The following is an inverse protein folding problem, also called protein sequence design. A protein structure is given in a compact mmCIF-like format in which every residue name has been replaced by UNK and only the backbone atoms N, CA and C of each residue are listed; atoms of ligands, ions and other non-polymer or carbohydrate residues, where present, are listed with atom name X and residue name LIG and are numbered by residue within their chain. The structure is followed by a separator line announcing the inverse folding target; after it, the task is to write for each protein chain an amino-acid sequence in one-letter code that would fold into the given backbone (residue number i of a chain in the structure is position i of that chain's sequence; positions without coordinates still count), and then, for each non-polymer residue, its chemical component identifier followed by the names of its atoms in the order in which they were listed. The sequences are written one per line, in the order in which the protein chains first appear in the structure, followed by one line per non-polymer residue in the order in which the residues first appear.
data_IF_583312626480
#
_entry.id   IF_583312626480
#
_cell.length_a   1.000
_cell.length_b   1.000
_cell.length_c   1.000
_cell.angle_alpha   90.00
_cell.angle_beta   90.00
_cell.angle_gamma   90.00
#
_symmetry.space_group_name_H-M   'P 1'
#
loop_
_entity.id
_entity.type
_entity.pdbx_description
1 polymer ?
#
# COMPACT_ATOMS: atom_id res chain seq x y z
N UNK A 1 -6.71 18.38 -25.68
CA UNK A 1 -7.79 18.68 -25.15
C UNK A 1 -9.08 17.41 -25.86
N UNK A 2 -9.46 16.93 -24.88
CA UNK A 2 -10.73 15.70 -25.54
C UNK A 2 -11.85 15.98 -25.00
N UNK A 3 -12.72 15.88 -25.98
CA UNK A 3 -14.20 16.01 -25.90
C UNK A 3 -15.12 14.80 -25.84
N UNK A 4 -16.06 14.76 -25.18
CA UNK A 4 -17.10 13.40 -25.56
C UNK A 4 -16.94 12.89 -26.53
N UNK A 5 -16.85 13.67 -27.80
CA UNK A 5 -16.90 13.41 -29.30
C UNK A 5 -15.65 13.02 -29.98
N UNK A 6 -14.30 12.43 -29.09
CA UNK A 6 -13.22 12.57 -29.40
C UNK A 6 -12.97 10.85 -28.90
N UNK A 7 -13.64 10.68 -27.65
CA UNK A 7 -13.40 9.48 -27.07
C UNK A 7 -14.67 8.40 -27.20
N UNK A 8 -15.48 8.63 -28.29
CA UNK A 8 -16.80 7.56 -28.06
C UNK A 8 -17.77 7.30 -27.28
N UNK A 9 -17.46 8.43 -26.18
CA UNK A 9 -18.43 8.19 -25.14
C UNK A 9 -19.51 9.08 -24.90
N UNK A 10 -20.95 8.70 -24.39
CA UNK A 10 -22.05 9.05 -23.89
C UNK A 10 -21.50 10.64 -22.57
N UNK A 11 -22.42 11.80 -23.06
CA UNK A 11 -22.17 12.68 -22.91
C UNK A 11 -22.22 12.51 -21.23
N UNK A 12 -23.32 11.81 -20.59
CA UNK A 12 -23.63 11.76 -19.15
C UNK A 12 -22.59 10.67 -18.57
N UNK A 13 -21.79 9.92 -19.32
CA UNK A 13 -21.05 9.19 -18.87
C UNK A 13 -19.68 9.84 -18.64
N UNK A 14 -19.55 10.85 -19.45
CA UNK A 14 -18.55 11.94 -19.39
C UNK A 14 -18.50 12.76 -18.58
N UNK A 15 -19.39 13.10 -18.22
CA UNK A 15 -19.58 14.05 -16.69
C UNK A 15 -19.51 13.68 -15.66
N UNK A 16 -20.23 12.10 -15.55
CA UNK A 16 -19.67 11.44 -14.13
C UNK A 16 -18.27 11.38 -14.10
N UNK A 17 -17.83 10.52 -14.95
CA UNK A 17 -16.03 10.83 -15.35
C UNK A 17 -15.26 11.70 -14.64
N UNK A 18 -15.89 13.09 -15.03
CA UNK A 18 -15.30 13.98 -14.28
C UNK A 18 -15.45 14.58 -13.04
N UNK A 19 -16.69 14.58 -12.55
CA UNK A 19 -16.89 14.30 -11.27
C UNK A 19 -16.28 13.72 -10.10
N UNK A 20 -16.10 12.11 -10.41
CA UNK A 20 -15.58 11.14 -9.96
C UNK A 20 -13.83 11.87 -9.94
N UNK A 21 -13.13 12.28 -10.56
CA UNK A 21 -11.89 12.99 -10.86
C UNK A 21 -11.81 13.87 -10.22
N UNK A 22 -12.85 15.01 -10.10
CA UNK A 22 -12.95 15.93 -9.00
C UNK A 22 -12.91 16.04 -8.07
N UNK A 23 -13.40 15.12 -7.65
CA UNK A 23 -14.18 14.42 -6.23
C UNK A 23 -12.20 13.58 -5.58
N UNK A 24 -11.74 13.17 -6.38
CA UNK A 24 -10.42 12.59 -6.09
C UNK A 24 -9.27 13.67 -6.16
N UNK A 25 -9.63 15.40 -6.83
CA UNK A 25 -8.87 16.37 -6.61
C UNK A 25 -7.76 16.26 -8.00
N UNK A 26 -8.03 15.56 -8.77
CA UNK A 26 -7.57 15.55 -9.93
C UNK A 26 -7.61 16.18 -11.41
N UNK A 27 -8.97 16.99 -11.31
CA UNK A 27 -9.18 17.61 -12.13
C UNK A 27 -10.27 18.91 -11.45
N UNK A 28 -10.29 20.04 -12.05
CA UNK A 28 -11.19 20.84 -11.83
C UNK A 28 -12.11 21.82 -13.13
N UNK A 29 -13.17 21.91 -13.27
CA UNK A 29 -13.82 22.55 -14.09
C UNK A 29 -13.81 24.14 -13.83
N UNK A 30 -13.00 24.34 -14.88
CA UNK A 30 -13.03 26.08 -15.04
C UNK A 30 -14.11 26.65 -16.10
N UNK A 31 -14.58 27.99 -15.54
CA UNK A 31 -15.66 28.58 -16.90
C UNK A 31 -14.28 29.02 -17.66
N UNK A 32 -14.88 29.05 -19.36
CA UNK A 32 -14.24 29.17 -20.48
C UNK A 32 -13.46 28.79 -20.74
N UNK A 33 -12.87 27.46 -19.96
CA UNK A 33 -11.20 26.80 -20.22
C UNK A 33 -11.57 25.34 -20.16
N UNK A 34 -13.22 25.32 -19.30
CA UNK A 34 -13.28 23.34 -19.95
C UNK A 34 -12.70 23.05 -18.28
N UNK A 35 -12.44 21.57 -18.40
CA UNK A 35 -11.83 20.99 -17.13
C UNK A 35 -10.50 20.81 -17.51
N UNK A 36 -9.94 21.39 -16.52
CA UNK A 36 -8.70 21.57 -16.19
C UNK A 36 -7.67 20.78 -15.27
N UNK A 37 -6.55 19.63 -15.46
CA UNK A 37 -5.96 18.65 -14.66
C UNK A 37 -5.59 20.27 -13.51
N UNK A 38 -5.80 19.46 -11.73
CA UNK A 38 -5.18 20.37 -10.97
C UNK A 38 -3.41 20.31 -10.81
N UNK A 39 -3.23 20.68 -10.17
CA UNK A 39 -1.47 20.74 -9.32
C UNK A 39 -1.68 19.24 -8.28
N UNK A 40 -0.78 18.62 -8.42
CA UNK A 40 -0.42 17.34 -7.80
C UNK A 40 -0.74 17.68 -5.99
N UNK A 41 -0.21 18.84 -6.04
CA UNK A 41 -1.03 19.18 -4.41
C UNK A 41 -1.84 19.16 -3.94
N UNK A 42 -2.67 19.04 -5.04
CA UNK A 42 -4.51 19.36 -4.98
C UNK A 42 -4.91 18.10 -4.91
N UNK A 43 -4.22 16.71 -5.11
CA UNK A 43 -4.74 15.16 -5.58
C UNK A 43 -5.01 14.74 -4.12
N UNK A 44 -5.80 14.40 -3.69
CA UNK A 44 -5.96 12.96 -2.80
C UNK A 44 -5.41 11.83 -3.03
N UNK A 45 -4.20 11.97 -2.85
CA UNK A 45 -3.18 10.96 -2.86
C UNK A 45 -2.83 9.69 -1.63
N UNK A 46 -3.91 9.60 -1.32
CA UNK A 46 -4.25 8.42 -0.44
C UNK A 46 -5.30 7.63 -0.76
N UNK A 47 -6.32 8.22 -1.86
CA UNK A 47 -7.53 7.69 -2.50
C UNK A 47 -6.41 6.44 -3.36
N UNK A 48 -6.96 5.21 -3.13
CA UNK A 48 -6.80 3.68 -3.40
C UNK A 48 -6.59 3.92 -5.26
N UNK A 49 -7.62 4.65 -5.72
CA UNK A 49 -7.55 4.50 -7.23
C UNK A 49 -6.43 5.69 -7.99
N UNK A 50 -6.09 6.56 -6.94
CA UNK A 50 -5.05 7.57 -7.06
C UNK A 50 -3.73 7.22 -7.08
N UNK A 51 -3.61 6.38 -5.91
CA UNK A 51 -2.54 5.75 -5.87
C UNK A 51 -1.94 4.44 -7.09
N UNK A 52 -2.94 4.16 -7.11
CA UNK A 52 -2.46 3.01 -7.74
C UNK A 52 -2.25 3.10 -9.64
N UNK A 53 -2.93 4.45 -10.13
CA UNK A 53 -2.52 4.96 -11.37
C UNK A 53 -0.79 5.86 -11.07
N UNK A 54 -0.76 6.58 -10.06
CA UNK A 54 0.88 6.85 -9.85
C UNK A 54 1.41 5.88 -9.99
N UNK A 55 1.43 4.56 -9.83
CA UNK A 55 2.60 3.32 -9.59
C UNK A 55 2.10 2.68 -10.82
N UNK A 56 1.22 3.07 -11.32
CA UNK A 56 1.35 2.36 -13.01
C UNK A 56 2.05 2.65 -14.03
N UNK A 57 2.54 4.15 -13.57
CA UNK A 57 3.82 4.86 -14.11
C UNK A 57 4.61 4.74 -13.28
N UNK A 58 5.72 3.97 -13.02
CA UNK A 58 7.00 3.58 -11.62
C UNK A 58 7.15 4.94 -11.32
N UNK A 59 6.47 5.01 -10.01
CA UNK A 59 6.03 6.16 -9.34
C UNK A 59 7.46 7.11 -8.94
N UNK A 60 7.17 8.38 -8.58
CA UNK A 60 8.29 9.34 -8.34
C UNK A 60 9.05 8.93 -6.69
N UNK A 61 10.53 8.64 -7.23
CA UNK A 61 11.41 8.03 -5.55
C UNK A 61 11.21 9.21 -4.44
N UNK A 62 10.82 10.51 -4.44
CA UNK A 62 10.47 11.04 -3.82
C UNK A 62 8.95 10.49 -2.82
N UNK A 63 7.91 10.35 -3.89
CA UNK A 63 6.78 9.52 -3.23
C UNK A 63 6.67 8.22 -2.72
N UNK A 64 7.62 7.47 -3.25
CA UNK A 64 8.03 6.08 -2.82
C UNK A 64 8.37 6.01 -1.69
N UNK A 65 9.87 7.29 -0.98
CA UNK A 65 9.82 7.42 0.66
C UNK A 65 8.93 8.12 1.11
N UNK A 66 8.66 8.90 0.81
CA UNK A 66 7.40 9.32 1.58
C UNK A 66 6.48 8.52 1.97
N UNK A 67 5.71 7.48 1.48
CA UNK A 67 4.95 5.95 1.49
C UNK A 67 5.62 5.32 2.84
N UNK A 68 7.27 4.79 2.50
CA UNK A 68 7.55 4.43 2.99
C UNK A 68 7.40 5.55 4.97
N UNK A 69 7.37 5.82 5.19
CA UNK A 69 7.56 7.44 6.03
C UNK A 69 6.04 7.05 6.72
N UNK A 70 5.01 7.39 5.95
CA UNK A 70 3.96 7.19 6.22
C UNK A 70 3.64 5.16 6.62
N UNK A 71 4.33 4.53 6.26
CA UNK A 71 4.46 3.15 6.55
C UNK A 71 5.07 3.01 8.28
N UNK A 72 5.79 3.69 8.47
CA UNK A 72 7.23 3.65 9.46
C UNK A 72 6.37 4.01 10.86
N UNK A 73 5.04 4.86 9.94
CA UNK A 73 4.51 6.00 11.03
C UNK A 73 3.33 5.26 11.83
N UNK A 74 2.96 4.33 10.72
CA UNK A 74 1.34 3.72 11.32
C UNK A 74 1.45 2.46 11.22
N UNK A 75 2.09 1.22 10.77
CA UNK A 75 2.35 0.20 10.98
C UNK A 75 2.93 -0.15 12.32
N UNK A 76 3.65 0.21 12.78
CA UNK A 76 4.55 -0.14 14.07
C UNK A 76 3.19 0.32 14.80
N UNK A 77 2.66 0.81 15.18
CA UNK A 77 1.67 1.30 16.31
C UNK A 77 0.34 0.45 15.88
N UNK A 78 0.16 0.13 14.72
CA UNK A 78 -0.62 -1.08 14.64
C UNK A 78 -0.81 -2.06 15.40
N UNK A 79 0.73 -2.44 14.71
CA UNK A 79 1.05 -4.14 15.22
C UNK A 79 1.40 -3.72 17.08
N UNK A 80 1.49 -2.87 17.23
CA UNK A 80 1.41 -2.90 19.13
C UNK A 80 -0.21 -2.61 19.40
N UNK A 81 -0.83 -2.15 18.69
CA UNK A 81 -2.42 -1.92 19.13
C UNK A 81 -3.14 -3.21 19.43
N UNK A 82 -2.48 -3.90 17.53
CA UNK A 82 -3.68 -5.47 17.61
C UNK A 82 -3.17 -6.62 18.48
N UNK A 83 -1.56 -6.49 18.77
CA UNK A 83 -0.89 -7.58 20.23
C UNK A 83 -1.77 -7.46 21.09
N UNK A 84 -2.23 -5.89 21.69
CA UNK A 84 -2.86 -6.01 22.98
C UNK A 84 -4.15 -5.95 22.60
N UNK A 85 -4.85 -6.05 21.36
CA UNK A 85 -6.53 -5.97 21.09
C UNK A 85 -6.89 -7.31 20.12
N UNK A 86 -6.18 -7.96 19.03
CA UNK A 86 -6.68 -8.92 18.12
C UNK A 86 -7.72 -10.05 18.89
N UNK A 87 -8.52 -9.83 18.16
CA UNK A 87 -8.87 -10.99 18.70
C UNK A 87 -8.54 -12.91 18.82
N UNK A 88 -8.79 -13.90 19.03
CA UNK A 88 -8.17 -15.13 18.67
C UNK A 88 -8.62 -15.42 17.22
N UNK A 89 -9.71 -15.44 16.58
CA UNK A 89 -10.08 -15.04 15.35
C UNK A 89 -9.06 -14.67 14.41
N UNK A 90 -8.63 -13.09 14.66
CA UNK A 90 -7.64 -12.52 13.84
C UNK A 90 -6.74 -12.93 14.11
N UNK A 91 -6.32 -13.45 15.21
CA UNK A 91 -4.71 -13.95 15.21
C UNK A 91 -4.67 -15.71 14.33
N UNK A 92 -5.86 -16.45 13.95
CA UNK A 92 -5.93 -17.46 13.24
C UNK A 92 -5.86 -17.10 11.91
N UNK A 93 -6.76 -15.80 11.56
CA UNK A 93 -6.64 -15.48 10.16
C UNK A 93 -5.17 -15.24 9.52
N UNK A 94 -4.60 -14.22 10.42
CA UNK A 94 -3.45 -13.92 10.12
C UNK A 94 -2.42 -15.25 10.13
N UNK A 95 -2.69 -16.32 10.63
CA UNK A 95 -1.90 -17.25 10.94
C UNK A 95 -2.02 -17.92 9.11
N UNK A 96 -3.17 -18.15 9.10
CA UNK A 96 -3.35 -18.58 7.15
C UNK A 96 -2.77 -18.06 6.48
N UNK A 97 -3.17 -16.36 6.15
CA UNK A 97 -2.30 -15.54 5.35
C UNK A 97 -0.85 -15.65 5.48
N UNK A 98 -0.17 -15.83 6.36
CA UNK A 98 1.16 -16.31 6.85
C UNK A 98 1.69 -17.37 5.87
N UNK A 99 0.65 -18.41 5.90
CA UNK A 99 1.09 -20.15 6.03
C UNK A 99 0.58 -20.02 4.28
N UNK A 100 -0.64 -18.74 3.60
CA UNK A 100 -0.45 -18.83 2.05
C UNK A 100 0.88 -18.55 1.85
N UNK A 101 1.78 -16.52 2.50
CA UNK A 101 2.39 -16.82 2.38
C UNK A 101 3.67 -17.55 1.59
N UNK A 102 3.57 -18.14 3.17
CA UNK A 102 4.96 -18.81 2.96
C UNK A 102 4.95 -20.12 1.84
N UNK A 103 4.09 -20.75 1.63
CA UNK A 103 3.25 -21.74 0.35
C UNK A 103 3.49 -21.06 -0.93
N UNK A 104 2.71 -19.88 -1.22
CA UNK A 104 2.58 -19.63 -2.39
C UNK A 104 4.30 -18.74 -2.55
N UNK A 105 4.82 -17.73 -2.02
CA UNK A 105 5.95 -17.10 -2.31
C UNK A 105 5.55 -15.17 -2.28
N UNK A 106 6.18 -14.42 -2.18
CA UNK A 106 5.85 -13.26 -2.89
C UNK A 106 5.87 -12.92 -4.23
N UNK A 107 6.91 -13.82 -4.90
CA UNK A 107 7.46 -14.28 -6.51
C UNK A 107 5.38 -14.16 -7.08
N UNK A 108 4.61 -15.11 -6.09
CA UNK A 108 3.33 -15.04 -6.95
C UNK A 108 2.48 -14.01 -6.93
N UNK A 109 1.47 -13.94 -7.15
CA UNK A 109 0.23 -12.81 -7.01
C UNK A 109 -0.52 -13.67 -5.37
N UNK A 110 -0.70 -14.76 -5.92
CA UNK A 110 -1.32 -15.12 -4.46
C UNK A 110 -0.61 -14.96 -3.01
N UNK A 111 0.89 -15.14 -3.19
CA UNK A 111 1.99 -15.13 -2.10
C UNK A 111 1.81 -12.97 -1.56
N UNK A 112 1.93 -12.65 -2.92
CA UNK A 112 1.57 -10.98 -2.58
C UNK A 112 -0.01 -10.61 -2.18
N UNK A 113 -0.91 -11.69 -2.17
CA UNK A 113 -2.40 -11.15 -2.13
C UNK A 113 -2.26 -11.33 -0.28
N UNK A 114 -1.58 -12.39 -0.45
CA UNK A 114 -2.20 -13.13 1.43
C UNK A 114 -0.97 -11.77 2.39
N UNK A 115 0.02 -11.49 1.97
CA UNK A 115 0.55 -10.31 2.34
C UNK A 115 -0.41 -9.31 2.65
N UNK A 116 -0.65 -8.64 1.52
CA UNK A 116 -1.90 -7.24 1.90
C UNK A 116 -2.55 -7.69 2.97
N UNK A 117 -3.38 -9.13 2.65
CA UNK A 117 -4.54 -9.51 3.89
C UNK A 117 -3.73 -9.54 5.61
N UNK A 118 -2.28 -9.99 5.55
CA UNK A 118 -1.85 -10.06 6.67
C UNK A 118 -1.92 -8.93 7.64
N UNK A 119 -1.42 -7.93 6.36
CA UNK A 119 -1.32 -6.28 6.94
C UNK A 119 -2.84 -5.83 7.20
N UNK A 120 -3.57 -5.61 6.48
CA UNK A 120 -5.14 -5.50 6.40
C UNK A 120 -5.91 -6.18 8.03
N UNK A 121 -5.29 -7.04 8.48
CA UNK A 121 -5.91 -7.84 9.42
C UNK A 121 -5.88 -7.30 10.59
N UNK A 122 -3.98 -7.04 10.92
CA UNK A 122 -3.64 -6.23 11.63
C UNK A 122 -3.63 -4.92 11.71
N UNK A 123 -3.82 -4.13 10.84
CA UNK A 123 -4.61 -2.93 10.98
C UNK A 123 -5.74 -3.06 11.42
N UNK A 124 -6.69 -3.87 11.30
CA UNK A 124 -8.07 -3.93 11.61
C UNK A 124 -8.19 -4.24 13.21
N UNK A 125 -7.36 -5.37 13.35
CA UNK A 125 -7.01 -5.80 14.74
C UNK A 125 -6.71 -4.82 15.83
N UNK A 126 -5.70 -3.31 15.49
CA UNK A 126 -5.50 -2.66 16.30
C UNK A 126 -6.51 -1.58 16.88
N UNK A 127 -8.17 -1.89 16.00
CA UNK A 127 -9.02 -1.27 16.72
C UNK A 127 -9.41 0.37 17.19
N UNK A 128 -8.33 0.76 15.80
CA UNK A 128 -8.03 2.57 15.81
C UNK A 128 -8.74 2.73 14.40
N UNK A 129 -9.70 3.32 14.32
CA UNK A 129 -10.64 3.65 13.21
C UNK A 129 -10.22 4.63 12.00
N UNK A 130 -9.29 5.17 12.92
CA UNK A 130 -8.48 6.51 12.00
C UNK A 130 -6.87 5.32 11.06
N UNK A 131 -6.77 4.49 11.95
CA UNK A 131 -5.44 4.07 11.29
C UNK A 131 -6.39 2.43 9.82
N UNK A 132 -7.24 2.33 10.75
CA UNK A 132 -8.33 1.47 10.21
C UNK A 132 -8.67 2.40 8.11
N UNK A 133 -8.86 3.52 8.61
CA UNK A 133 -8.81 4.31 7.36
C UNK A 133 -7.81 4.38 6.29
N UNK A 134 -6.60 4.28 6.69
CA UNK A 134 -5.50 4.48 6.30
C UNK A 134 -4.99 2.85 5.29
N UNK A 135 -6.21 1.53 5.94
CA UNK A 135 -5.71 0.51 5.05
C UNK A 135 -5.61 0.24 3.59
N UNK A 136 -6.37 1.14 2.88
CA UNK A 136 -6.01 0.62 1.41
C UNK A 136 -4.93 2.00 1.37
N UNK A 137 -4.66 2.68 1.75
CA UNK A 137 -3.60 3.53 1.06
C UNK A 137 -2.41 2.94 1.70
N UNK A 138 -2.23 2.34 2.87
CA UNK A 138 -1.08 1.59 3.31
C UNK A 138 -1.18 -0.02 2.17
N UNK A 139 -1.87 -0.59 1.91
CA UNK A 139 -2.35 -1.73 1.20
C UNK A 139 -1.68 -1.63 -0.56
N UNK A 140 -2.13 -0.26 -0.93
CA UNK A 140 -1.86 -0.34 -2.04
C UNK A 140 -0.21 0.13 -2.26
N UNK A 141 0.02 0.76 -1.13
CA UNK A 141 1.90 0.86 -1.36
C UNK A 141 2.28 -0.20 -1.32
N UNK A 142 2.10 -1.20 -0.24
CA UNK A 142 2.70 -2.83 -0.35
C UNK A 142 2.69 -3.72 -1.35
N UNK A 143 1.46 -3.24 -2.57
CA UNK A 143 0.81 -3.71 -3.59
C UNK A 143 2.25 -3.59 -4.57
N UNK A 144 2.20 -2.21 -4.39
CA UNK A 144 2.99 -1.51 -5.45
C UNK A 144 4.52 -2.28 -4.96
N UNK A 145 5.04 -2.31 -3.58
CA UNK A 145 6.52 -2.53 -3.56
C UNK A 145 6.80 -3.80 -3.72
N UNK A 146 6.08 -4.56 -3.15
CA UNK A 146 5.96 -6.32 -3.79
C UNK A 146 6.19 -6.83 -4.94
N UNK A 147 4.83 -6.36 -5.65
CA UNK A 147 4.80 -6.43 -7.06
C UNK A 147 6.07 -5.85 -7.57
N UNK A 148 6.63 -4.35 -7.47
CA UNK A 148 8.01 -3.99 -7.93
C UNK A 148 9.31 -4.44 -7.79
N UNK A 149 9.72 -5.19 -6.67
CA UNK A 149 10.68 -6.08 -6.31
C UNK A 149 10.22 -7.65 -7.05
N UNK A 150 9.33 -8.14 -7.35
CA UNK A 150 8.94 -9.32 -8.06
C UNK A 150 9.26 -9.45 -9.44
N UNK A 151 8.90 -8.03 -10.16
CA UNK A 151 9.07 -7.77 -11.56
C UNK A 151 10.47 -7.58 -11.60
N UNK A 152 11.32 -7.15 -10.74
CA UNK A 152 12.73 -7.01 -10.84
C UNK A 152 13.74 -8.03 -10.48
N UNK A 153 13.14 -9.37 -9.93
CA UNK A 153 13.31 -10.44 -9.37
C UNK A 153 14.62 -10.32 -8.30
N UNK A 154 14.03 -9.27 -7.57
CA UNK A 154 14.60 -8.32 -6.50
C UNK A 154 13.97 -8.47 -5.34
N UNK A 155 13.65 -9.82 -5.09
CA UNK A 155 13.38 -10.47 -3.73
C UNK A 155 14.49 -11.45 -3.18
N UNK A 156 15.57 -10.91 -3.03
CA UNK A 156 16.92 -11.77 -2.79
C UNK A 156 16.55 -11.70 -1.42
N UNK A 157 15.89 -11.17 -0.79
CA UNK A 157 16.04 -11.55 0.97
C UNK A 157 14.60 -12.07 0.85
N UNK A 158 14.49 -13.14 1.77
CA UNK A 158 13.40 -14.15 1.73
C UNK A 158 12.64 -12.84 3.53
N UNK A 159 11.51 -12.57 3.34
CA UNK A 159 11.07 -11.59 4.39
C UNK A 159 9.95 -12.65 5.14
N UNK A 160 9.98 -13.84 5.19
CA UNK A 160 9.25 -14.62 5.76
C UNK A 160 9.38 -14.67 7.19
N UNK A 161 10.52 -14.54 7.59
CA UNK A 161 11.19 -14.39 9.13
C UNK A 161 10.49 -13.27 9.57
N UNK A 162 10.68 -12.09 9.01
CA UNK A 162 9.69 -10.97 9.45
C UNK A 162 8.46 -10.84 10.12
N UNK A 163 7.87 -11.47 8.64
CA UNK A 163 6.47 -11.83 9.03
C UNK A 163 5.96 -12.69 9.96
N UNK A 164 6.69 -13.75 10.54
CA UNK A 164 6.46 -14.89 11.09
C UNK A 164 7.24 -14.22 12.82
N UNK A 165 8.02 -13.28 12.69
CA UNK A 165 8.46 -12.60 14.31
C UNK A 165 6.84 -12.08 14.75
N UNK A 166 6.73 -10.89 13.58
CA UNK A 166 5.34 -9.68 13.87
C UNK A 166 4.27 -10.77 14.53
N UNK A 167 3.50 -12.13 13.35
CA UNK A 167 2.83 -12.90 13.64
C UNK A 167 3.08 -13.68 14.90
N UNK A 168 4.17 -14.06 15.86
CA UNK A 168 4.29 -14.47 16.70
C UNK A 168 4.32 -13.74 18.30
N UNK A 169 5.01 -12.19 18.05
CA UNK A 169 4.44 -10.99 19.18
C UNK A 169 3.24 -10.89 19.16
N UNK A 170 2.60 -10.74 17.97
CA UNK A 170 1.02 -10.62 18.52
C UNK A 170 -0.03 -11.71 18.88
N UNK A 171 0.46 -13.32 18.93
CA UNK A 171 0.30 -14.28 19.26
C UNK A 171 0.73 -14.09 21.00
N UNK A 172 1.57 -13.81 21.00
CA UNK A 172 2.06 -13.87 22.19
C UNK A 172 1.45 -12.83 22.78
N UNK A 173 1.22 -11.83 22.59
CA UNK A 173 0.11 -10.43 23.52
C UNK A 173 1.24 -9.73 23.94
N UNK A 174 2.85 -9.45 23.00
CA UNK A 174 4.21 -8.18 23.14
C UNK A 174 4.01 -7.56 22.10
N UNK A 175 3.42 -6.29 22.95
CA UNK A 175 3.25 -5.35 22.48
C UNK A 175 4.67 -4.56 21.39
N UNK A 176 4.93 -4.55 22.59
CA UNK A 176 6.98 -3.64 22.22
C UNK A 176 6.88 -4.84 21.43
N UNK A 177 7.65 -5.89 21.02
CA UNK A 177 8.04 -6.92 20.60
C UNK A 177 7.59 -6.88 18.73
N UNK A 178 5.74 -6.82 18.58
CA UNK A 178 5.19 -6.69 17.46
C UNK A 178 5.19 -5.18 17.06
N UNK A 179 5.31 -4.21 17.61
CA UNK A 179 6.33 -2.54 16.93
C UNK A 179 7.68 -2.99 16.29
N UNK A 180 8.81 -3.50 17.31
CA UNK A 180 9.77 -3.36 16.84
C UNK A 180 10.09 -4.41 15.63
N UNK A 181 9.40 -5.31 15.54
CA UNK A 181 9.73 -6.78 14.09
C UNK A 181 8.76 -5.73 13.26
N UNK A 182 7.62 -5.20 13.26
CA UNK A 182 7.01 -4.25 12.21
C UNK A 182 7.78 -2.77 11.70
N UNK A 183 8.62 -2.19 12.54
CA UNK A 183 9.54 -1.46 12.04
C UNK A 183 10.35 -1.81 11.58
N UNK A 184 11.23 -3.02 11.71
CA UNK A 184 12.13 -3.52 11.46
C UNK A 184 12.19 -4.08 9.80
N UNK A 185 10.91 -5.17 9.83
CA UNK A 185 10.40 -5.05 8.35
C UNK A 185 10.21 -4.20 7.07
N UNK A 186 9.49 -3.22 7.94
CA UNK A 186 9.61 -2.11 7.02
C UNK A 186 10.73 -1.27 6.60
N UNK A 187 11.57 -0.93 7.16
CA UNK A 187 13.25 -0.39 6.82
C UNK A 187 13.62 -1.82 6.12
N UNK A 188 13.67 -2.68 6.31
CA UNK A 188 14.21 -4.05 5.70
C UNK A 188 13.90 -3.91 4.19
N UNK A 189 12.61 -3.69 3.80
CA UNK A 189 12.13 -3.39 2.61
C UNK A 189 12.06 -2.35 2.03
N UNK A 190 12.69 -1.40 2.95
CA UNK A 190 12.81 0.31 2.06
C UNK A 190 14.27 0.02 1.93
N UNK A 191 15.26 -0.50 2.76
CA UNK A 191 16.60 -1.01 1.85
C UNK A 191 16.63 -1.66 0.53
N UNK A 192 15.81 -2.89 0.82
CA UNK A 192 15.70 -3.63 -0.34
C UNK A 192 15.53 -2.85 -1.85
N UNK A 193 14.32 -1.91 -1.80
CA UNK A 193 13.73 -0.86 -3.04
C UNK A 193 14.57 0.00 -3.42
N UNK A 194 15.65 0.28 -2.00
CA UNK A 194 16.90 1.48 -2.97
C UNK A 194 17.63 0.60 -3.37
N UNK A 195 18.07 -0.66 -3.15
CA UNK A 195 19.39 -1.61 -3.89
C UNK A 195 18.84 -1.41 -5.12
N UNK A 196 17.48 -2.25 -5.40
CA UNK A 196 17.10 -1.91 -7.06
C UNK A 196 17.19 -0.53 -7.51
N UNK A 197 16.86 0.80 -7.12
CA UNK A 197 16.81 1.85 -7.84
C UNK A 197 18.27 2.38 -7.70
N UNK A 198 18.74 1.94 -7.32
CA UNK A 198 20.78 2.51 -7.26
C UNK A 198 21.29 1.21 -8.59
N UNK A 199 20.77 0.03 -8.76
CA UNK A 199 21.36 -0.61 -9.62
C UNK A 199 20.61 -0.88 -11.42
N UNK A 200 19.43 0.34 -11.44
CA UNK A 200 19.23 0.42 -12.56
C UNK A 200 19.37 1.70 -13.07
N UNK A 201 20.42 2.32 -12.18
CA UNK A 201 21.09 3.91 -12.50
C UNK A 201 22.12 3.54 -13.28
N UNK A 202 22.76 2.16 -13.82
CA UNK A 202 24.31 2.11 -14.25
C UNK A 202 23.96 2.35 -15.33
N UNK A 203 24.57 2.57 -16.85
CA UNK A 203 24.16 2.94 -18.32
C UNK A 203 25.26 1.70 -18.39
#
# INVERSE_FOLDING_TARGET
MASSSSLDISRSAYRETIRTLAAKGLVQSRTKRGTCVNDPSKWNVLDPDVLRWMFDRDPNPQFTRDLFELRLITEPAAAEFAASRASAAEIAEMKLALDVMKDKTLMTEEGRTADLEFHRILLTAARNTALASLSSSIGAAISWSTSYKARHNALDRDSMPDHERIYEAIAARNPSEARWAMESLIRLAQGDLQRIDSQSVVP
#
